data_IF_002867757507
#
_entry.id   IF_002867757507
#
_cell.length_a   1.000
_cell.length_b   1.000
_cell.length_c   1.000
_cell.angle_alpha   90.00
_cell.angle_beta   90.00
_cell.angle_gamma   90.00
#
_symmetry.space_group_name_H-M   'P 1'
#
loop_
_entity.id
_entity.type
_entity.pdbx_description
1 polymer ?
#
# COMPACT_ATOMS: atom_id res chain seq x y z
N UNK A 1 -0.48 17.28 -0.30
CA UNK A 1 -1.77 16.15 0.06
C UNK A 1 -2.62 17.31 0.78
N UNK A 2 -3.55 16.34 0.63
CA UNK A 2 -5.03 17.01 1.28
C UNK A 2 -4.72 16.82 2.79
N UNK A 3 -5.10 17.65 3.29
CA UNK A 3 -5.06 17.46 5.10
C UNK A 3 -5.76 16.13 5.80
N UNK A 4 -5.36 14.54 5.63
CA UNK A 4 -5.92 14.31 5.93
C UNK A 4 -6.21 13.82 7.50
N UNK A 5 -5.02 14.80 8.34
CA UNK A 5 -5.40 14.71 9.90
C UNK A 5 -6.47 15.63 10.44
N UNK A 6 -6.77 16.46 9.73
CA UNK A 6 -8.13 17.12 10.00
C UNK A 6 -9.31 16.50 9.56
N UNK A 7 -9.36 15.61 8.61
CA UNK A 7 -10.33 14.60 8.09
C UNK A 7 -10.46 13.80 8.83
N UNK A 8 -9.17 13.02 9.17
CA UNK A 8 -9.74 11.99 10.53
C UNK A 8 -10.27 12.62 11.58
N UNK A 9 -9.49 13.52 12.02
CA UNK A 9 -10.44 14.69 13.12
C UNK A 9 -11.89 14.65 13.52
N UNK A 10 -12.25 15.36 12.10
CA UNK A 10 -13.86 15.91 11.78
C UNK A 10 -14.50 14.24 11.70
N UNK A 11 -14.19 13.27 10.75
CA UNK A 11 -14.91 12.02 10.97
C UNK A 11 -14.93 11.32 12.59
N UNK A 12 -14.00 11.46 13.08
CA UNK A 12 -13.80 10.53 14.21
C UNK A 12 -14.13 11.69 15.98
N UNK A 13 -15.05 13.18 15.63
CA UNK A 13 -15.11 13.87 16.45
C UNK A 13 -14.62 14.56 17.53
N UNK A 14 -12.90 14.06 17.03
CA UNK A 14 -11.98 14.72 17.36
C UNK A 14 -11.02 14.03 18.18
N UNK A 15 -11.36 12.21 18.35
CA UNK A 15 -11.19 11.46 18.77
C UNK A 15 -9.28 10.64 18.46
N UNK A 16 -9.67 11.34 17.24
CA UNK A 16 -8.60 10.61 16.05
C UNK A 16 -8.66 9.13 16.04
N UNK A 17 -7.82 8.11 14.75
CA UNK A 17 -8.20 6.93 14.63
C UNK A 17 -7.77 5.81 15.37
N UNK A 18 -8.05 4.87 15.38
CA UNK A 18 -7.42 3.45 16.68
C UNK A 18 -6.29 3.03 15.76
N UNK A 19 -6.03 3.18 14.31
CA UNK A 19 -4.88 1.94 14.00
C UNK A 19 -4.92 2.80 12.54
N UNK A 20 -3.59 3.06 11.99
CA UNK A 20 -2.83 3.61 10.91
C UNK A 20 -2.42 2.70 10.44
N UNK A 21 -2.41 2.21 9.16
CA UNK A 21 -1.64 1.58 8.24
C UNK A 21 -0.58 2.17 7.70
N UNK A 22 0.62 2.64 7.78
CA UNK A 22 1.45 3.78 7.15
C UNK A 22 2.30 2.92 5.81
N UNK A 23 2.45 3.19 4.71
CA UNK A 23 2.71 2.69 3.75
C UNK A 23 3.94 4.50 2.80
N UNK A 24 3.81 5.37 3.39
CA UNK A 24 4.32 6.92 2.31
C UNK A 24 5.61 7.20 2.94
N UNK A 25 5.83 6.78 4.17
CA UNK A 25 7.45 7.44 4.87
C UNK A 25 7.32 8.55 5.40
N UNK A 26 8.38 8.96 5.61
CA UNK A 26 8.65 9.65 6.65
C UNK A 26 8.17 11.05 6.42
N UNK A 27 7.28 11.61 4.95
CA UNK A 27 6.54 12.26 4.62
C UNK A 27 5.28 12.38 5.50
N UNK A 28 4.76 11.24 5.55
CA UNK A 28 3.43 11.13 6.15
C UNK A 28 3.51 10.97 7.56
N UNK A 29 4.51 10.84 8.23
CA UNK A 29 4.36 10.03 9.38
C UNK A 29 4.00 11.14 10.62
N UNK A 30 4.25 12.38 10.32
CA UNK A 30 3.97 13.68 11.26
C UNK A 30 2.29 13.97 11.15
N UNK A 31 1.89 13.69 9.75
CA UNK A 31 0.30 13.82 9.96
C UNK A 31 -0.43 12.76 10.38
N UNK A 32 0.51 11.52 10.49
CA UNK A 32 -0.14 10.47 10.89
C UNK A 32 -0.46 10.58 13.18
N UNK A 33 0.32 10.99 13.19
CA UNK A 33 0.91 11.46 14.51
C UNK A 33 0.13 12.38 15.17
N UNK A 34 -0.69 12.97 13.97
CA UNK A 34 -1.40 14.60 14.63
C UNK A 34 -3.20 13.64 14.31
N UNK A 35 -2.98 12.31 13.45
CA UNK A 35 -4.37 11.69 13.21
C UNK A 35 -4.90 10.34 14.37
N UNK A 36 -3.86 9.93 14.95
CA UNK A 36 -3.90 8.46 15.80
C UNK A 36 -4.42 9.29 17.21
N UNK A 37 -5.07 8.53 17.58
CA UNK A 37 -5.88 8.84 18.97
C UNK A 37 -4.75 8.52 19.95
N UNK A 38 -4.62 8.25 21.12
CA UNK A 38 -3.67 8.06 22.33
C UNK A 38 -3.55 6.87 22.72
N UNK A 39 -2.77 6.75 22.71
CA UNK A 39 -2.48 5.10 22.93
C UNK A 39 -2.57 3.99 22.30
N UNK A 40 -2.98 4.36 20.44
CA UNK A 40 -3.37 3.72 19.69
C UNK A 40 -2.44 3.28 18.35
N UNK A 41 -2.35 2.85 17.39
CA UNK A 41 -1.22 1.55 16.94
C UNK A 41 -1.07 2.37 15.45
N UNK A 42 0.28 2.86 14.83
CA UNK A 42 0.95 2.83 13.52
C UNK A 42 1.30 1.46 13.43
N UNK A 43 0.93 0.78 12.14
CA UNK A 43 1.32 -0.47 11.53
C UNK A 43 2.31 -0.02 10.26
N UNK A 44 3.55 0.47 10.61
CA UNK A 44 4.52 0.76 9.05
C UNK A 44 4.36 -0.47 8.48
N UNK A 45 4.48 -0.73 7.28
CA UNK A 45 4.17 -1.65 6.39
C UNK A 45 5.26 -1.18 5.02
N UNK A 46 5.45 -0.27 4.86
CA UNK A 46 6.43 -0.04 3.95
C UNK A 46 6.79 1.65 3.53
N UNK A 47 7.67 2.00 2.29
CA UNK A 47 8.08 3.43 2.31
C UNK A 47 7.90 3.26 0.77
N UNK A 48 7.30 4.00 0.17
CA UNK A 48 7.20 4.44 -1.36
C UNK A 48 8.12 5.75 -1.58
N UNK A 49 8.88 6.02 -0.40
CA UNK A 49 9.88 7.11 -0.20
C UNK A 49 11.24 6.40 -0.38
N UNK A 50 12.22 6.77 -0.82
CA UNK A 50 13.84 5.74 -1.43
C UNK A 50 14.83 5.49 0.28
N UNK A 51 13.53 4.91 0.92
CA UNK A 51 14.95 4.44 1.85
C UNK A 51 14.95 3.03 1.94
N UNK A 52 16.04 2.16 1.44
CA UNK A 52 16.72 1.02 1.60
C UNK A 52 16.90 0.50 3.05
N UNK A 53 15.42 -0.36 3.43
CA UNK A 53 15.61 -1.91 3.85
C UNK A 53 14.36 -2.19 4.08
N UNK A 54 14.19 -3.44 3.72
CA UNK A 54 13.47 -4.57 4.30
C UNK A 54 11.63 -4.44 3.76
N UNK A 55 11.17 -4.70 2.75
CA UNK A 55 9.99 -4.69 3.11
C UNK A 55 9.31 -6.16 2.17
N UNK A 56 9.18 -7.08 2.89
CA UNK A 56 8.95 -8.34 2.30
C UNK A 56 8.38 -9.33 3.87
N UNK A 57 7.07 -9.77 4.12
CA UNK A 57 6.46 -10.49 5.13
C UNK A 57 7.48 -11.76 5.13
N UNK A 58 7.37 -12.82 6.46
CA UNK A 58 7.70 -13.62 6.66
C UNK A 58 6.92 -14.73 5.83
N UNK A 59 7.10 -15.61 5.34
CA UNK A 59 6.64 -17.40 4.45
C UNK A 59 5.05 -17.45 5.28
N UNK A 60 5.25 -17.33 6.53
CA UNK A 60 3.95 -17.43 7.21
C UNK A 60 3.14 -16.20 6.89
N UNK A 61 2.78 -15.29 6.83
CA UNK A 61 2.21 -13.72 6.81
C UNK A 61 1.86 -14.15 5.18
N UNK A 62 2.71 -14.52 3.90
CA UNK A 62 2.67 -14.61 2.83
C UNK A 62 1.47 -15.87 2.79
N UNK A 63 1.39 -17.13 3.75
CA UNK A 63 0.60 -18.10 3.50
C UNK A 63 -0.99 -17.61 4.16
N UNK A 64 -0.93 -17.09 5.25
CA UNK A 64 -1.71 -16.65 5.68
C UNK A 64 -2.50 -15.68 5.17
N UNK A 65 -2.58 -14.64 3.99
CA UNK A 65 -2.89 -14.08 3.04
C UNK A 65 -3.59 -14.78 2.09
N UNK A 66 -2.96 -16.08 1.59
CA UNK A 66 -3.38 -16.64 0.37
C UNK A 66 -4.19 -17.83 0.97
N UNK A 67 -4.80 -17.96 2.36
CA UNK A 67 -5.30 -18.78 2.65
C UNK A 67 -6.51 -17.89 2.87
N UNK A 68 -6.53 -16.17 3.81
CA UNK A 68 -7.38 -15.37 3.24
C UNK A 68 -8.33 -15.52 2.56
N UNK A 69 -7.63 -15.00 1.07
CA UNK A 69 -8.43 -14.50 -0.27
C UNK A 69 -8.94 -16.02 -0.57
N UNK A 70 -8.24 -16.73 -0.51
CA UNK A 70 -9.06 -18.29 -1.19
C UNK A 70 -10.29 -18.48 -0.15
N UNK A 71 -10.43 -18.18 1.26
CA UNK A 71 -11.31 -18.18 1.68
C UNK A 71 -12.67 -16.90 1.73
N UNK A 72 -12.10 -15.88 1.65
CA UNK A 72 -12.76 -14.59 1.54
C UNK A 72 -13.46 -14.52 0.01
N UNK A 73 -12.53 -14.46 -0.98
CA UNK A 73 -12.54 -13.85 -2.02
C UNK A 73 -12.49 -12.51 -2.53
N UNK A 74 -11.53 -12.05 -1.34
CA UNK A 74 -11.39 -10.81 -1.53
C UNK A 74 -10.74 -10.42 -3.20
N UNK A 75 -11.53 -9.84 -3.86
CA UNK A 75 -10.80 -9.41 -5.27
C UNK A 75 -9.33 -8.84 -4.95
N UNK A 76 -8.10 -9.29 -5.50
CA UNK A 76 -7.10 -8.46 -5.88
C UNK A 76 -6.61 -8.35 -7.56
N UNK A 77 -7.43 -7.19 -7.25
CA UNK A 77 -7.17 -6.17 -8.70
C UNK A 77 -5.73 -5.99 -9.38
N UNK A 78 -6.05 -6.68 -11.04
CA UNK A 78 -4.78 -6.60 -11.75
C UNK A 78 -5.23 -5.54 -12.46
N UNK A 79 -4.86 -4.50 -12.73
CA UNK A 79 -5.06 -3.06 -13.61
C UNK A 79 -4.74 -3.63 -15.17
N UNK A 80 -3.47 -4.17 -15.22
CA UNK A 80 -3.12 -3.81 -16.35
C UNK A 80 -2.15 -4.53 -16.87
N UNK A 81 -2.10 -5.75 -17.61
CA UNK A 81 -1.20 -6.76 -18.19
C UNK A 81 -0.71 -6.10 -19.57
N UNK A 82 0.78 -6.65 -19.27
CA UNK A 82 1.48 -7.23 -20.48
C UNK A 82 2.12 -8.06 -20.88
N UNK A 83 2.82 -8.83 -21.96
CA UNK A 83 2.83 -9.27 -23.04
C UNK A 83 4.72 -10.02 -22.14
N UNK A 84 4.84 -11.53 -22.58
CA UNK A 84 6.52 -11.31 -21.89
C UNK A 84 7.22 -11.46 -23.06
N UNK A 85 7.07 -9.90 -24.05
CA UNK A 85 7.90 -9.74 -24.89
C UNK A 85 8.99 -8.75 -24.09
N UNK A 86 10.33 -8.24 -25.06
CA UNK A 86 10.90 -7.30 -24.33
C UNK A 86 10.94 -5.66 -24.84
N UNK A 87 10.25 -5.37 -25.17
CA UNK A 87 8.80 -4.41 -25.62
C UNK A 87 8.15 -4.05 -24.53
N UNK A 88 7.10 -4.86 -24.34
CA UNK A 88 6.30 -4.82 -23.45
C UNK A 88 6.56 -4.72 -21.90
N UNK A 89 7.74 -5.55 -21.85
CA UNK A 89 8.24 -5.28 -20.75
C UNK A 89 8.78 -3.89 -20.15
N UNK A 90 9.69 -4.04 -20.99
CA UNK A 90 9.86 -2.36 -20.95
C UNK A 90 9.05 -1.20 -20.07
N UNK A 91 7.64 -1.28 -21.74
CA UNK A 91 6.39 -0.11 -21.37
C UNK A 91 6.09 -0.58 -19.68
N UNK A 92 5.94 -2.05 -19.62
CA UNK A 92 5.15 -2.07 -18.23
C UNK A 92 6.18 -1.51 -16.54
N UNK A 93 7.39 -1.45 -16.58
CA UNK A 93 8.16 -0.90 -16.33
C UNK A 93 8.10 0.75 -16.23
N UNK A 94 8.12 1.35 -17.63
CA UNK A 94 7.63 2.87 -17.55
C UNK A 94 6.16 3.04 -16.96
N UNK A 95 5.36 1.93 -16.93
CA UNK A 95 3.82 2.20 -16.57
C UNK A 95 4.19 2.38 -15.35
N UNK A 96 4.89 0.95 -14.57
CA UNK A 96 4.77 1.14 -13.63
C UNK A 96 5.58 3.02 -12.63
N UNK A 97 6.85 3.19 -12.92
CA UNK A 97 7.15 4.29 -12.69
C UNK A 97 6.60 5.47 -13.01
N UNK A 98 5.41 5.21 -13.68
CA UNK A 98 4.59 6.86 -13.95
C UNK A 98 3.69 6.87 -12.02
N UNK A 99 3.93 5.91 -11.52
CA UNK A 99 2.84 5.74 -10.63
C UNK A 99 0.94 6.07 -11.08
N UNK A 100 1.15 6.15 -11.93
CA UNK A 100 -0.56 6.13 -12.03
C UNK A 100 -1.74 5.22 -11.99
N UNK A 101 -1.03 4.14 -11.64
CA UNK A 101 -1.66 2.19 -11.87
C UNK A 101 -2.21 2.56 -10.25
N UNK A 102 -3.71 1.95 -10.04
CA UNK A 102 -3.96 1.64 -8.84
C UNK A 102 -4.73 0.40 -9.20
N UNK A 103 -3.49 -0.60 -8.21
CA UNK A 103 -3.74 -1.79 -8.58
C UNK A 103 -2.55 -3.01 -9.09
N UNK A 104 -2.26 -3.98 -9.57
CA UNK A 104 -1.17 -4.70 -10.09
C UNK A 104 -0.85 -4.26 -11.50
N UNK A 105 0.68 -4.43 -11.87
CA UNK A 105 0.60 -4.60 -13.24
C UNK A 105 1.48 -5.76 -13.38
N UNK A 106 0.82 -6.54 -14.18
CA UNK A 106 1.09 -8.18 -14.57
C UNK A 106 1.69 -8.09 -15.80
N UNK A 107 2.93 -9.27 -15.90
CA UNK A 107 3.52 -9.62 -16.94
C UNK A 107 2.68 -11.57 -17.62
N UNK A 108 2.32 -11.45 -18.75
CA UNK A 108 1.60 -12.42 -18.95
C UNK A 108 2.93 -13.24 -19.50
N UNK A 109 3.09 -14.87 -18.82
CA UNK A 109 3.99 -15.49 -19.28
C UNK A 109 3.84 -16.28 -20.19
N UNK A 110 2.51 -16.89 -19.92
CA UNK A 110 1.79 -18.36 -21.50
C UNK A 110 1.93 -18.15 -22.79
#
# INVERSE_FOLDING_TARGET
MPDSAAEAQRITGGRGVDFIVENGGAGTIKQNMEAIAFGEIISVIGFLASIPDIMIGSKQMLEDVVRFVGATGVDVPVEKTFEFTKKDVVKAFEYLESVQHIGKVCINVD
#
